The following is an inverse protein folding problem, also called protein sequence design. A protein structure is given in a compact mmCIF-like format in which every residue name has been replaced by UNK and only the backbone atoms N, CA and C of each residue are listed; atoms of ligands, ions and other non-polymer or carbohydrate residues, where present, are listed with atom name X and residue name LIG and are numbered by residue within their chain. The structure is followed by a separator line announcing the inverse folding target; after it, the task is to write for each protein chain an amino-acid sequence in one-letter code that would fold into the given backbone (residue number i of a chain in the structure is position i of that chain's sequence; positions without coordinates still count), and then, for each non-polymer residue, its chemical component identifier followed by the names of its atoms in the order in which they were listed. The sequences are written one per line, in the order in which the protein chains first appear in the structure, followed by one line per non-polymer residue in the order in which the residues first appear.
data_IF_811892852590
#
_entry.id   IF_811892852590
#
_cell.length_a   1.000
_cell.length_b   1.000
_cell.length_c   1.000
_cell.angle_alpha   90.00
_cell.angle_beta   90.00
_cell.angle_gamma   90.00
#
_symmetry.space_group_name_H-M   'P 1'
#
loop_
_entity.id
_entity.type
_entity.pdbx_description
1 polymer ?
#
# COMPACT_ATOMS: atom_id res chain seq x y z
N UNK A 1 3.92 -7.94 -25.86
CA UNK A 1 5.57 -7.17 -25.69
C UNK A 1 5.87 -6.22 -24.53
N UNK A 2 6.23 -6.98 -24.03
CA UNK A 2 6.80 -6.31 -22.19
C UNK A 2 7.79 -5.38 -22.96
N UNK A 3 7.16 -3.92 -21.94
CA UNK A 3 8.07 -2.70 -22.17
C UNK A 3 8.88 -2.64 -20.91
N UNK A 4 9.98 -3.26 -21.14
CA UNK A 4 10.83 -3.67 -19.66
C UNK A 4 11.01 -1.79 -19.39
N UNK A 5 10.32 -1.26 -19.02
CA UNK A 5 10.80 0.31 -18.45
C UNK A 5 11.97 0.30 -17.27
N UNK A 6 13.04 0.54 -17.63
CA UNK A 6 13.96 1.00 -16.60
C UNK A 6 13.41 0.51 -14.76
N UNK A 7 14.26 0.40 -14.30
CA UNK A 7 13.68 0.17 -12.59
C UNK A 7 13.44 1.32 -11.95
N UNK A 8 14.20 2.79 -12.52
CA UNK A 8 13.40 3.58 -11.67
C UNK A 8 11.84 4.19 -12.57
N UNK A 9 12.17 3.85 -13.75
CA UNK A 9 10.84 4.35 -14.42
C UNK A 9 9.50 3.51 -14.16
N UNK A 10 9.59 2.01 -13.71
CA UNK A 10 8.26 1.01 -13.24
C UNK A 10 8.12 2.02 -11.78
N UNK A 11 9.76 2.15 -10.92
CA UNK A 11 9.25 2.27 -9.27
C UNK A 11 8.45 3.88 -9.62
N UNK A 12 9.00 4.58 -10.28
CA UNK A 12 7.78 5.93 -10.44
C UNK A 12 6.99 5.64 -10.59
N UNK A 13 6.34 4.86 -12.03
CA UNK A 13 4.74 4.36 -12.01
C UNK A 13 4.19 3.39 -10.89
N UNK A 14 5.19 2.65 -10.17
CA UNK A 14 4.20 1.76 -9.31
C UNK A 14 3.81 3.27 -7.96
N UNK A 15 4.98 4.34 -7.60
CA UNK A 15 4.80 4.98 -6.49
C UNK A 15 3.24 5.75 -7.48
N UNK A 16 3.55 6.36 -7.95
CA UNK A 16 1.89 6.76 -8.49
C UNK A 16 1.12 6.01 -8.56
N UNK A 17 0.72 4.87 -9.20
CA UNK A 17 -0.61 4.41 -8.59
C UNK A 17 -0.75 4.14 -7.41
N UNK A 18 0.18 4.16 -5.97
CA UNK A 18 0.49 4.22 -4.71
C UNK A 18 -0.30 5.11 -4.18
N UNK A 19 0.10 6.62 -4.64
CA UNK A 19 -0.54 7.77 -4.25
C UNK A 19 -2.30 8.28 -4.89
N UNK A 20 -2.06 7.92 -5.92
CA UNK A 20 -3.67 7.84 -6.63
C UNK A 20 -4.67 7.01 -5.68
N UNK A 21 -4.24 5.79 -5.66
CA UNK A 21 -4.98 4.88 -4.33
C UNK A 21 -5.13 5.24 -3.01
N UNK A 22 -3.80 5.45 -2.34
CA UNK A 22 -4.04 6.61 -1.34
C UNK A 22 -4.57 7.66 -1.31
N UNK A 23 -5.04 8.62 -2.41
CA UNK A 23 -5.59 10.02 -2.47
C UNK A 23 -6.99 9.76 -2.52
N UNK A 24 -7.26 8.72 -3.34
CA UNK A 24 -9.15 7.87 -3.12
C UNK A 24 -9.39 7.18 -1.84
N UNK A 25 -8.45 6.44 -0.96
CA UNK A 25 -8.80 6.30 0.29
C UNK A 25 -8.29 6.95 1.13
N UNK A 26 -8.06 8.97 1.22
CA UNK A 26 -7.28 9.84 2.46
C UNK A 26 -8.60 9.25 3.72
N UNK A 27 -9.86 8.89 3.51
CA UNK A 27 -10.51 8.68 4.88
C UNK A 27 -9.59 7.93 5.97
N UNK A 28 -9.16 6.72 5.34
CA UNK A 28 -8.50 5.59 5.72
C UNK A 28 -6.79 5.80 6.62
N UNK A 29 -6.69 7.42 5.79
CA UNK A 29 -5.27 7.57 6.01
C UNK A 29 -4.15 6.33 5.84
N UNK A 30 -3.84 6.02 4.47
CA UNK A 30 -3.46 5.08 3.79
C UNK A 30 -1.91 5.07 3.61
N UNK A 31 -0.88 4.27 4.28
CA UNK A 31 0.25 4.26 4.50
C UNK A 31 1.28 3.40 3.24
N UNK A 32 1.93 3.55 2.45
CA UNK A 32 2.71 2.76 1.77
C UNK A 32 3.34 1.58 2.50
N UNK A 33 3.57 0.45 2.36
CA UNK A 33 4.95 0.08 2.55
C UNK A 33 5.50 -0.96 1.96
N UNK A 34 6.80 -2.21 2.17
CA UNK A 34 6.94 -3.30 1.51
C UNK A 34 8.29 -2.51 -0.14
N UNK A 35 7.90 -3.46 -1.02
CA UNK A 35 9.59 -2.97 -1.99
C UNK A 35 9.45 -1.68 -2.28
N UNK A 36 8.05 -1.33 -3.03
CA UNK A 36 7.93 0.08 -3.79
C UNK A 36 7.89 1.18 -2.52
N UNK A 37 8.16 1.09 -1.62
CA UNK A 37 8.72 2.07 -1.02
C UNK A 37 10.18 2.18 -0.55
N UNK A 38 10.40 0.56 -0.13
CA UNK A 38 11.91 0.59 -0.46
C UNK A 38 13.02 0.51 -1.69
N UNK A 39 12.03 1.20 -3.05
CA UNK A 39 12.86 1.32 -4.07
C UNK A 39 13.29 0.53 -4.57
N UNK A 40 13.17 -1.54 -4.65
CA UNK A 40 13.64 -2.58 -4.43
C UNK A 40 12.55 -3.14 -5.60
N UNK A 41 11.61 -2.54 -6.16
CA UNK A 41 10.18 -2.84 -6.69
C UNK A 41 10.87 -3.23 -7.75
N UNK A 42 10.34 -4.85 -8.03
CA UNK A 42 10.08 -5.30 -9.85
C UNK A 42 9.01 -5.56 -10.77
N UNK A 43 8.88 -6.11 -11.15
CA UNK A 43 7.97 -6.11 -12.72
C UNK A 43 6.68 -6.86 -11.76
N UNK A 44 7.31 -8.03 -11.23
CA UNK A 44 6.33 -8.57 -10.37
C UNK A 44 5.86 -7.87 -9.29
N UNK A 45 6.43 -6.75 -8.34
CA UNK A 45 5.83 -6.42 -7.25
C UNK A 45 4.63 -6.21 -7.28
N UNK A 46 3.93 -6.23 -6.02
CA UNK A 46 2.66 -5.48 -5.66
C UNK A 46 2.68 -4.23 -5.11
N UNK A 47 1.72 -3.40 -4.91
CA UNK A 47 1.80 -1.90 -3.95
C UNK A 47 1.31 -3.05 -3.02
N UNK A 48 1.78 -2.39 -2.14
CA UNK A 48 1.06 -2.47 -0.48
C UNK A 48 1.10 -1.63 0.11
N UNK A 49 -0.42 -1.52 0.63
CA UNK A 49 -0.58 0.14 1.37
C UNK A 49 -1.39 -0.74 2.52
N UNK A 50 -1.31 -0.08 3.72
CA UNK A 50 -2.05 -0.63 5.24
C UNK A 50 -3.17 0.77 5.02
N UNK A 51 -4.18 -0.11 5.66
CA UNK A 51 -5.60 1.37 5.47
C UNK A 51 -5.90 1.04 7.26
N UNK A 52 -6.19 2.24 7.58
CA UNK A 52 -6.64 2.02 9.60
C UNK A 52 -8.33 2.34 9.62
N UNK A 53 -8.84 1.32 9.36
CA UNK A 53 -10.35 1.46 9.56
C UNK A 53 -10.81 0.88 10.98
N UNK A 54 -11.80 0.68 11.47
CA UNK A 54 -12.83 0.11 12.72
C UNK A 54 -13.00 -0.89 12.40
N UNK A 55 -13.63 -1.22 11.36
CA UNK A 55 -13.87 -2.44 10.51
C UNK A 55 -13.74 -2.41 8.61
N UNK A 56 -13.16 -3.79 8.12
CA UNK A 56 -12.79 -4.21 7.39
C UNK A 56 -14.14 -3.82 6.56
N UNK A 57 -15.09 -4.03 6.77
CA UNK A 57 -16.21 -3.64 6.31
C UNK A 57 -17.11 -2.36 5.83
N UNK A 58 -16.42 -1.29 6.58
CA UNK A 58 -16.56 0.00 6.26
C UNK A 58 -15.78 0.49 5.09
N UNK A 59 -14.37 -0.67 4.56
CA UNK A 59 -13.72 -0.21 3.53
C UNK A 59 -14.15 -1.04 2.44
N UNK A 60 -14.69 -2.11 2.59
CA UNK A 60 -15.56 -3.29 1.61
C UNK A 60 -16.78 -2.34 1.15
N UNK A 61 -17.22 -1.35 2.16
CA UNK A 61 -18.43 -1.26 1.78
C UNK A 61 -18.21 0.17 0.95
N UNK A 62 -16.78 1.15 1.14
CA UNK A 62 -16.43 2.22 0.61
C UNK A 62 -16.22 1.82 -1.51
N UNK A 63 -15.33 1.11 -1.08
CA UNK A 63 -14.74 0.26 -2.55
C UNK A 63 -16.14 -0.12 -3.30
N UNK A 64 -17.30 -0.75 -2.73
CA UNK A 64 -18.51 -1.08 -3.78
C UNK A 64 -19.01 0.48 -4.20
N UNK A 65 -19.50 1.08 -3.27
CA UNK A 65 -20.25 2.35 -3.51
C UNK A 65 -19.65 3.17 -4.71
N UNK A 66 -17.95 2.98 -4.86
CA UNK A 66 -17.33 4.06 -6.18
C UNK A 66 -17.42 2.73 -7.45
N UNK A 67 -17.88 1.51 -7.04
CA UNK A 67 -17.72 0.67 -7.96
C UNK A 67 -16.29 -0.10 -8.40
N UNK A 68 -15.50 0.27 -7.59
CA UNK A 68 -14.27 -0.38 -7.75
C UNK A 68 -13.94 -2.29 -7.57
N UNK A 69 -14.09 -2.79 -8.41
CA UNK A 69 -13.83 -4.41 -8.34
C UNK A 69 -12.55 -4.40 -7.46
N UNK A 70 -13.15 -5.74 -6.00
CA UNK A 70 -11.99 -5.89 -5.42
C UNK A 70 -11.99 -7.22 -4.91
N UNK A 71 -10.51 -8.29 -4.36
CA UNK A 71 -10.63 -9.80 -3.87
C UNK A 71 -10.30 -9.88 -2.40
N UNK A 72 -11.00 -10.41 -1.80
CA UNK A 72 -10.87 -10.36 -0.17
C UNK A 72 -9.86 -11.62 0.02
N UNK A 73 -9.49 -11.54 0.59
CA UNK A 73 -8.10 -12.67 1.02
C UNK A 73 -7.66 -12.25 3.32
N UNK A 74 -7.19 -12.61 3.87
CA UNK A 74 -6.20 -12.89 4.62
C UNK A 74 -4.99 -12.59 4.60
N UNK A 75 -3.99 -12.03 5.77
CA UNK A 75 -2.37 -12.42 5.37
C UNK A 75 -1.60 -12.33 7.11
N UNK A 76 -0.71 -12.92 7.67
CA UNK A 76 -0.77 -13.23 8.74
C UNK A 76 0.42 -12.24 8.78
N UNK A 77 0.17 -11.63 10.46
CA UNK A 77 1.19 -10.47 10.19
C UNK A 77 1.51 -10.31 11.87
N UNK A 78 2.61 -10.02 12.26
CA UNK A 78 3.40 -9.97 13.33
C UNK A 78 2.89 -8.43 13.72
N UNK A 79 2.11 -8.09 15.15
CA UNK A 79 1.26 -6.80 15.97
C UNK A 79 1.49 -7.59 17.20
N UNK A 80 2.45 -6.35 17.63
CA UNK A 80 2.63 -6.03 19.03
C UNK A 80 3.08 -7.44 19.93
N UNK A 81 3.73 -8.04 19.10
CA UNK A 81 4.31 -9.55 19.64
C UNK A 81 3.53 -11.05 19.64
N UNK A 82 2.28 -10.34 18.81
CA UNK A 82 1.52 -11.94 18.20
C UNK A 82 1.26 -11.67 16.94
N UNK A 83 1.29 -13.23 16.25
CA UNK A 83 0.80 -12.99 14.99
C UNK A 83 -0.84 -13.27 14.75
N UNK A 84 -1.13 -12.00 14.04
CA UNK A 84 -2.66 -11.77 13.62
C UNK A 84 -3.05 -12.01 12.38
N UNK A 85 -3.77 -12.68 12.27
CA UNK A 85 -4.52 -12.23 10.46
C UNK A 85 -5.33 -11.48 10.45
N UNK A 86 -5.14 -10.29 9.31
CA UNK A 86 -5.06 -9.06 8.53
C UNK A 86 -6.26 -9.38 7.34
N UNK A 87 -6.92 -8.70 7.63
CA UNK A 87 -8.09 -8.73 6.50
C UNK A 87 -7.03 -7.99 5.12
N UNK A 88 -7.27 -8.40 3.81
CA UNK A 88 -6.50 -7.96 2.93
C UNK A 88 -7.45 -7.58 1.87
N UNK A 89 -7.76 -6.52 0.88
CA UNK A 89 -8.82 -5.99 -0.32
C UNK A 89 -7.75 -5.82 -1.09
N UNK A 90 -7.90 -6.89 -2.35
CA UNK A 90 -6.85 -6.52 -3.37
C UNK A 90 -7.85 -5.82 -4.41
N UNK A 91 -7.12 -4.80 -4.85
CA UNK A 91 -7.79 -4.01 -6.10
C UNK A 91 -6.84 -3.89 -7.28
N UNK A 92 -6.76 -3.82 -8.61
CA UNK A 92 -6.07 -3.39 -9.58
C UNK A 92 -6.41 -2.09 -10.31
N UNK A 93 -5.37 -1.64 -10.21
CA UNK A 93 -5.26 -0.39 -11.27
C UNK A 93 -4.60 -0.60 -12.98
N UNK A 94 -4.84 -1.01 -13.53
CA UNK A 94 -4.52 -1.04 -15.01
C UNK A 94 -3.76 -2.70 -14.81
N UNK A 95 -2.19 -2.65 -15.13
CA UNK A 95 -1.49 -3.70 -14.48
C UNK A 95 -1.11 -4.24 -13.22
N UNK A 96 -1.33 -3.30 -11.94
CA UNK A 96 -0.85 -3.34 -10.82
C UNK A 96 -1.69 -4.16 -9.92
N UNK A 97 -1.29 -4.82 -8.77
CA UNK A 97 -1.76 -5.51 -8.01
C UNK A 97 -1.70 -4.47 -7.15
N UNK A 98 -2.51 -3.96 -6.24
CA UNK A 98 -2.51 -3.20 -4.94
C UNK A 98 -3.40 -4.09 -3.30
N UNK A 99 -2.26 -4.17 -2.72
CA UNK A 99 -2.85 -5.03 -1.77
C UNK A 99 -3.04 -3.98 -0.19
N UNK A 100 -4.41 -3.88 -0.19
CA UNK A 100 -4.89 -3.08 0.98
C UNK A 100 -5.13 -3.42 2.42
N UNK A 101 -4.50 -3.93 3.13
CA UNK A 101 -4.13 -4.42 4.67
C UNK A 101 -4.87 -3.47 5.24
N UNK A 102 -6.05 -3.97 6.32
CA UNK A 102 -6.98 -2.91 7.08
C UNK A 102 -6.34 -3.57 8.37
N UNK A 103 -5.80 -2.73 9.05
CA UNK A 103 -6.01 -2.65 10.93
C UNK A 103 -6.84 -1.55 11.42
N UNK A 104 -6.52 -2.03 12.81
CA UNK A 104 -7.37 -1.03 13.55
C UNK A 104 -6.83 0.46 13.46
N UNK A 105 -6.81 1.32 14.07
CA UNK A 105 -6.35 2.64 13.93
C UNK A 105 -5.77 2.91 14.95
N UNK A 106 -5.69 2.25 16.14
CA UNK A 106 -4.25 1.90 17.06
C UNK A 106 -3.01 1.17 16.58
N UNK A 107 -3.35 0.77 15.58
CA UNK A 107 -1.96 0.11 14.73
C UNK A 107 -1.17 1.13 14.22
N UNK A 108 -1.32 2.34 14.10
CA UNK A 108 -1.00 3.24 13.09
C UNK A 108 0.32 3.49 13.61
N UNK A 109 0.64 3.72 14.86
CA UNK A 109 2.17 4.21 15.21
C UNK A 109 2.04 3.54 15.54
N UNK A 110 2.11 2.34 15.70
CA UNK A 110 3.23 1.18 15.82
C UNK A 110 4.12 0.60 15.15
N UNK A 111 5.17 1.44 15.20
CA UNK A 111 6.85 1.02 14.33
C UNK A 111 6.70 -0.08 14.13
N UNK A 112 6.98 -1.13 13.39
CA UNK A 112 7.68 -2.35 13.79
C UNK A 112 8.62 -1.98 14.23
N UNK A 113 9.42 -2.96 14.78
CA UNK A 113 11.10 -3.32 15.44
C UNK A 113 11.64 -3.81 14.15
N UNK A 114 12.04 -3.08 13.35
CA UNK A 114 13.25 -3.35 12.14
C UNK A 114 14.71 -2.84 12.51
N UNK A 115 15.17 -3.52 12.05
CA UNK A 115 16.56 -3.45 11.85
C UNK A 115 17.53 -2.42 11.17
N UNK A 116 16.90 -0.85 11.67
CA UNK A 116 17.72 -0.24 10.73
C UNK A 116 17.74 0.56 9.27
N UNK A 117 16.83 1.49 9.22
CA UNK A 117 17.66 1.96 8.09
C UNK A 117 16.64 2.54 6.50
N UNK A 118 15.17 1.76 6.84
CA UNK A 118 13.93 2.52 6.32
C UNK A 118 12.88 3.34 6.69
N UNK A 119 12.38 4.12 6.06
CA UNK A 119 10.83 4.40 6.89
C UNK A 119 9.94 2.50 6.26
N UNK A 120 9.49 2.54 7.37
CA UNK A 120 8.89 0.86 7.26
C UNK A 120 7.24 1.29 6.73
N UNK A 121 6.92 2.53 6.35
CA UNK A 121 5.47 3.37 6.35
C UNK A 121 6.04 4.47 5.93
N UNK A 122 5.51 5.21 4.07
CA UNK A 122 5.11 6.30 4.00
C UNK A 122 3.31 6.98 3.95
N UNK A 123 3.18 7.61 4.63
CA UNK A 123 2.12 8.70 4.07
C UNK A 123 2.04 8.75 2.86
N UNK A 124 1.14 9.43 2.40
CA UNK A 124 1.11 10.34 1.08
C UNK A 124 1.61 11.43 0.45
N UNK A 125 2.24 12.66 1.83
CA UNK A 125 3.08 13.26 1.79
C UNK A 125 4.30 12.74 1.46
N UNK A 126 4.82 11.51 2.00
CA UNK A 126 6.15 11.24 1.60
C UNK A 126 6.55 10.48 0.63
N UNK A 127 5.26 10.31 0.15
CA UNK A 127 5.30 9.01 -0.97
C UNK A 127 5.27 10.44 -1.97
N UNK A 128 4.19 11.62 -2.06
CA UNK A 128 4.82 12.07 -2.78
C UNK A 128 5.74 12.93 -2.86
N UNK A 129 6.84 13.32 -2.22
CA UNK A 129 8.08 14.13 -1.85
C UNK A 129 8.94 12.79 -2.55
N UNK A 130 8.46 11.48 -2.72
CA UNK A 130 9.60 9.94 -3.17
C UNK A 130 9.66 10.64 -4.83
N UNK A 131 8.30 11.02 -5.05
CA UNK A 131 7.87 11.44 -6.58
C UNK A 131 8.86 12.18 -7.13
N UNK A 132 8.81 13.29 -6.28
CA UNK A 132 9.16 14.40 -6.71
C UNK A 132 10.52 14.61 -6.95
N UNK A 133 11.14 13.58 -6.41
CA UNK A 133 12.65 13.07 -5.91
C UNK A 133 13.08 12.36 -6.91
N UNK A 134 12.33 11.46 -8.01
CA UNK A 134 12.65 10.54 -9.39
C UNK A 134 12.20 11.29 -10.51
N UNK A 135 13.13 12.20 -11.53
CA UNK A 135 12.81 12.11 -12.07
C UNK A 135 12.07 11.09 -13.20
N UNK A 136 11.02 11.42 -13.94
CA UNK A 136 10.81 10.36 -15.18
C UNK A 136 11.52 10.04 -15.85
#
# INVERSE_FOLDING_TARGET
MFQTGTHPELLYELRSIAAQVMQELATYQPQLTGSVLAGTAGPESDINLLLFADSDKDVEIDLLNRGIPFETGERKRQLRGETRKVPVLTVFVGDAVVNLEVLEPRNRFDRPRGNGNRAERADLPAVQQLLDSQPE
#
